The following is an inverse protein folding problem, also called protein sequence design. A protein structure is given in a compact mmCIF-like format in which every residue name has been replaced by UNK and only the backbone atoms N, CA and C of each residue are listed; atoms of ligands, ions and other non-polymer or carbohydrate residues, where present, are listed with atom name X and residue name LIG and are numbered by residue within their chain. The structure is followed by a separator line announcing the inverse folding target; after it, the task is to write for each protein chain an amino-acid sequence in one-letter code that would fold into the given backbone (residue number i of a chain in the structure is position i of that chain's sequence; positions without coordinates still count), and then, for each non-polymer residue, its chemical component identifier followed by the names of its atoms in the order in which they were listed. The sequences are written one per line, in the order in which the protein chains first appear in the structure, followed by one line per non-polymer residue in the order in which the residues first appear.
data_IF_598807247700
#
_entry.id   IF_598807247700
#
_cell.length_a   1.000
_cell.length_b   1.000
_cell.length_c   1.000
_cell.angle_alpha   90.00
_cell.angle_beta   90.00
_cell.angle_gamma   90.00
#
_symmetry.space_group_name_H-M   'P 1'
#
loop_
_entity.id
_entity.type
_entity.pdbx_description
1 polymer ?
#
# COMPACT_ATOMS: atom_id res chain seq x y z
N UNK A 1 13.13 3.79 -2.97
CA UNK A 1 13.05 4.73 -2.27
C UNK A 1 14.11 4.53 -0.86
N UNK A 2 14.99 5.01 0.01
CA UNK A 2 16.03 4.81 0.80
C UNK A 2 14.73 5.04 1.89
N UNK A 3 15.90 4.26 2.82
CA UNK A 3 14.82 4.19 4.30
C UNK A 3 14.66 5.28 5.26
N UNK A 4 15.72 6.30 5.27
CA UNK A 4 15.20 7.12 5.42
C UNK A 4 14.34 7.81 5.11
N UNK A 5 14.31 8.76 3.81
CA UNK A 5 13.16 8.80 3.09
C UNK A 5 11.37 8.52 3.56
N UNK A 6 11.29 6.87 3.62
CA UNK A 6 10.52 5.94 4.32
C UNK A 6 9.78 6.29 5.37
N UNK A 7 10.88 6.46 6.68
CA UNK A 7 11.15 6.84 8.15
C UNK A 7 10.33 7.82 7.97
N UNK A 8 10.73 9.19 7.09
CA UNK A 8 10.16 10.70 7.35
C UNK A 8 8.60 10.88 6.81
N UNK A 9 7.80 9.74 6.25
CA UNK A 9 6.67 9.98 5.11
C UNK A 9 5.75 10.15 6.59
N UNK A 10 5.19 11.05 6.20
CA UNK A 10 3.98 11.66 7.12
C UNK A 10 2.72 10.83 6.36
N UNK A 11 1.39 10.86 7.66
CA UNK A 11 0.39 9.99 6.88
C UNK A 11 -0.11 10.69 5.91
N UNK A 12 -0.32 12.01 5.55
CA UNK A 12 -1.02 12.90 4.46
C UNK A 12 -0.01 12.69 3.40
N UNK A 13 1.76 12.09 3.14
CA UNK A 13 2.24 11.85 2.24
C UNK A 13 2.08 10.20 1.50
N UNK A 14 1.91 9.43 2.34
CA UNK A 14 1.57 7.97 2.59
C UNK A 14 0.27 7.52 1.80
N UNK A 15 -1.07 8.72 2.32
CA UNK A 15 -2.13 8.83 1.57
C UNK A 15 -2.20 8.45 -0.02
N UNK A 16 -1.18 10.03 -0.56
CA UNK A 16 -0.91 9.81 -2.33
C UNK A 16 -0.43 8.71 -2.59
N UNK A 17 0.79 8.03 -2.10
CA UNK A 17 1.83 7.22 -2.73
C UNK A 17 0.36 6.03 -3.89
N UNK A 18 0.97 5.92 -4.73
CA UNK A 18 0.60 4.22 -5.33
C UNK A 18 0.48 3.16 -4.49
N UNK A 19 -0.38 2.03 -5.22
CA UNK A 19 -0.05 1.00 -4.67
C UNK A 19 1.03 0.33 -4.71
N UNK A 20 1.93 0.79 -6.46
CA UNK A 20 3.46 -0.02 -6.18
C UNK A 20 4.27 0.53 -5.30
N UNK A 21 4.39 2.07 -5.26
CA UNK A 21 5.20 2.54 -4.31
C UNK A 21 5.14 2.29 -2.63
N UNK A 22 3.81 2.38 -2.24
CA UNK A 22 3.44 1.72 -1.12
C UNK A 22 4.39 0.33 -0.46
N UNK A 23 4.11 -0.49 -1.68
CA UNK A 23 4.61 -2.27 -1.93
C UNK A 23 6.02 -2.07 -1.86
N UNK A 24 6.64 -1.35 -2.88
CA UNK A 24 8.03 -0.97 -2.77
C UNK A 24 8.86 -0.18 -1.88
N UNK A 25 8.08 0.79 -0.97
CA UNK A 25 8.32 0.88 0.82
C UNK A 25 8.64 0.09 1.59
N UNK A 26 7.41 -1.32 1.72
CA UNK A 26 7.54 -2.06 2.15
C UNK A 26 8.40 -3.24 2.29
N UNK A 27 9.16 -3.61 0.70
CA UNK A 27 9.85 -4.70 0.44
C UNK A 27 11.27 -3.88 1.02
N UNK A 28 11.45 -2.25 0.65
CA UNK A 28 12.80 -1.47 1.53
C UNK A 28 12.84 -1.78 2.97
N UNK A 29 11.53 -1.60 3.77
CA UNK A 29 11.23 -1.96 5.07
C UNK A 29 11.67 -3.40 5.08
N UNK A 30 11.43 -4.64 4.80
CA UNK A 30 11.54 -6.01 4.99
C UNK A 30 13.66 -5.93 4.72
N UNK A 31 13.56 -5.31 3.69
CA UNK A 31 15.15 -5.44 3.14
C UNK A 31 16.04 -5.15 4.63
N UNK A 32 15.70 -4.62 5.03
CA UNK A 32 16.39 -3.58 6.07
C UNK A 32 16.39 -4.24 7.26
N UNK A 33 15.56 -5.51 7.42
CA UNK A 33 15.72 -6.14 8.70
C UNK A 33 16.08 -7.69 8.86
N UNK A 34 16.14 -7.83 6.97
CA UNK A 34 17.82 -8.88 6.96
C UNK A 34 18.93 -8.30 6.28
N UNK A 35 19.07 -6.91 6.46
CA UNK A 35 20.41 -6.59 6.66
C UNK A 35 21.12 -5.68 7.04
N UNK A 36 20.45 -4.86 8.21
CA UNK A 36 21.58 -4.46 9.27
C UNK A 36 20.96 -5.37 10.52
N UNK A 37 21.70 -4.60 11.80
CA UNK A 37 21.86 -4.57 13.15
C UNK A 37 21.39 -3.54 13.37
N UNK A 38 19.79 -3.29 13.02
CA UNK A 38 19.42 -2.44 13.51
C UNK A 38 18.85 -2.49 14.62
N UNK A 39 18.81 -1.70 15.46
CA UNK A 39 18.46 -1.25 16.91
C UNK A 39 17.01 -1.88 17.43
N UNK A 40 16.82 -1.83 18.49
CA UNK A 40 15.19 -2.55 18.53
C UNK A 40 14.44 -1.41 18.80
N UNK A 41 14.83 -0.01 18.76
CA UNK A 41 13.53 0.93 18.85
C UNK A 41 13.67 1.35 17.50
N UNK A 42 14.89 1.60 16.47
CA UNK A 42 14.55 1.53 15.15
C UNK A 42 13.70 0.18 14.43
N UNK A 43 13.88 -0.72 14.82
CA UNK A 43 13.11 -1.80 14.27
C UNK A 43 11.56 -1.60 14.58
N UNK A 44 11.10 -1.18 16.08
CA UNK A 44 9.71 -0.76 16.57
C UNK A 44 9.37 0.56 15.20
N UNK A 45 10.38 1.63 15.25
CA UNK A 45 9.49 2.23 14.36
C UNK A 45 9.26 1.85 12.94
N UNK A 46 10.28 1.30 12.03
CA UNK A 46 10.02 0.93 11.05
C UNK A 46 8.91 -0.33 10.92
N UNK A 47 8.77 -1.01 12.26
CA UNK A 47 8.02 -2.28 12.02
C UNK A 47 6.35 -0.92 12.10
N UNK A 48 5.86 -0.01 12.69
CA UNK A 48 4.55 0.81 13.05
C UNK A 48 4.73 1.38 11.98
N UNK A 49 5.79 1.98 10.70
CA UNK A 49 5.85 2.37 9.27
C UNK A 49 5.05 1.33 8.44
N UNK A 50 5.88 0.18 8.54
CA UNK A 50 5.00 -1.06 7.52
C UNK A 50 3.65 -1.52 7.63
N UNK A 51 3.03 -1.53 8.79
CA UNK A 51 1.67 -1.33 8.95
C UNK A 51 1.20 -0.28 8.58
N UNK A 52 1.30 0.87 8.44
CA UNK A 52 0.60 2.23 8.48
C UNK A 52 0.82 2.24 6.57
N UNK A 53 2.03 1.76 6.42
CA UNK A 53 2.19 1.54 4.49
C UNK A 53 0.96 0.55 4.34
N UNK A 54 0.78 -0.76 4.73
CA UNK A 54 0.64 -1.75 4.60
C UNK A 54 -1.37 -1.51 4.65
N UNK A 55 -1.97 -0.31 5.72
CA UNK A 55 -3.19 -0.99 6.09
C UNK A 55 -3.43 0.21 4.64
N UNK A 56 -2.68 1.12 4.45
CA UNK A 56 -3.14 1.83 3.13
C UNK A 56 -3.20 1.01 1.69
N UNK A 57 -2.15 0.55 1.66
CA UNK A 57 -2.80 -0.77 0.47
C UNK A 57 -3.37 -1.45 0.31
N UNK A 58 -4.11 -2.22 1.45
CA UNK A 58 -5.43 -2.77 1.30
C UNK A 58 -6.29 -2.11 1.28
N UNK A 59 -6.28 -0.65 1.54
CA UNK A 59 -7.70 0.05 1.44
C UNK A 59 -7.56 0.85 0.05
N UNK A 60 -6.55 0.59 -1.03
CA UNK A 60 -6.62 0.47 -2.33
C UNK A 60 -6.96 -0.36 -2.85
N UNK A 61 -6.63 -1.99 -2.37
CA UNK A 61 -6.90 -2.88 -3.16
C UNK A 61 -8.40 -2.97 -2.86
N UNK A 62 -9.05 -2.55 -1.84
CA UNK A 62 -10.53 -3.16 -1.63
C UNK A 62 -11.53 -1.70 -2.52
N UNK A 63 -10.67 -0.77 -3.06
CA UNK A 63 -11.48 0.21 -3.90
C UNK A 63 -11.67 -0.28 -4.67
N UNK A 64 -10.22 -0.71 -5.61
CA UNK A 64 -9.95 -0.94 -6.85
C UNK A 64 -10.79 -2.53 -6.94
N UNK A 65 -10.66 -3.35 -6.42
CA UNK A 65 -11.96 -4.43 -6.03
C UNK A 65 -13.23 -3.85 -6.32
N UNK A 66 -13.99 -3.40 -5.51
CA UNK A 66 -15.24 -2.25 -5.69
C UNK A 66 -15.72 -1.78 -6.90
N UNK A 67 -14.14 -0.99 -7.47
CA UNK A 67 -14.63 0.04 -8.68
C UNK A 67 -14.90 -1.48 -9.76
N UNK A 68 -14.21 -2.35 -9.71
CA UNK A 68 -14.25 -3.53 -11.05
C UNK A 68 -15.50 -4.21 -10.40
N UNK A 69 -15.95 -4.71 -9.18
CA UNK A 69 -17.51 -5.42 -9.27
C UNK A 69 -18.60 -4.63 -9.93
N UNK A 70 -18.53 -2.83 -10.01
CA UNK A 70 -19.09 -1.69 -10.37
C UNK A 70 -19.71 -2.48 -11.87
N UNK A 71 -17.94 -2.09 -12.76
CA UNK A 71 -17.16 -2.26 -14.08
C UNK A 71 -18.29 -3.31 -14.15
N UNK A 72 -17.80 -4.30 -13.97
CA UNK A 72 -18.78 -5.51 -14.18
C UNK A 72 -20.07 -5.72 -14.28
N UNK A 73 -20.71 -5.37 -13.10
CA UNK A 73 -22.49 -5.07 -13.24
C UNK A 73 -22.69 -4.49 -14.25
N UNK A 74 -22.69 -3.22 -14.40
CA UNK A 74 -22.88 -2.16 -15.23
C UNK A 74 -22.95 -2.76 -16.68
N UNK A 75 -21.48 -3.75 -16.97
CA UNK A 75 -21.04 -4.17 -18.28
C UNK A 75 -22.06 -5.68 -18.71
N UNK A 76 -22.70 -6.02 -17.37
CA UNK A 76 -23.58 -7.44 -17.54
C UNK A 76 -24.99 -6.63 -18.14
N UNK A 77 -25.66 -5.56 -17.23
CA UNK A 77 -26.75 -4.97 -17.39
C UNK A 77 -26.62 -3.86 -18.95
N UNK A 78 -25.81 -3.38 -19.41
CA UNK A 78 -25.76 -2.69 -20.94
C UNK A 78 -26.02 -4.25 -21.98
N UNK A 79 -25.52 -5.33 -21.84
CA UNK A 79 -25.31 -6.64 -22.80
C UNK A 79 -27.13 -6.98 -22.43
N UNK A 80 -27.36 -7.17 -21.39
CA UNK A 80 -28.82 -7.61 -20.94
C UNK A 80 -29.73 -6.44 -21.38
N UNK A 81 -29.84 -5.41 -22.00
CA UNK A 81 -30.44 -4.41 -22.65
C UNK A 81 -30.52 -4.12 -24.00
N UNK A 82 -29.44 -5.05 -24.57
CA UNK A 82 -29.43 -5.46 -25.90
C UNK A 82 -29.60 -6.27 -26.81
N UNK A 83 -29.82 -7.24 -25.98
CA UNK A 83 -30.02 -9.01 -26.44
C UNK A 83 -32.16 -9.16 -26.10
#
# INVERSE_FOLDING_TARGET
MDLEKIKSLTSEEVEKLSFKELMESIETIKSAFLSAELDIEEQIELYSKAIMLLMKAREKLANVRKQKEEIDRMYEEFINRMG
#
